data_IF_530363474861
#
_entry.id   IF_530363474861
#
_cell.length_a   1.000
_cell.length_b   1.000
_cell.length_c   1.000
_cell.angle_alpha   90.00
_cell.angle_beta   90.00
_cell.angle_gamma   90.00
#
_symmetry.space_group_name_H-M   'P 1'
#
loop_
_entity.id
_entity.type
_entity.pdbx_description
1 polymer ?
#
# COMPACT_ATOMS: atom_id res chain seq x y z
N UNK A 1 9.78 -3.29 3.55
CA UNK A 1 9.18 -4.63 2.77
C UNK A 1 9.45 -4.77 1.27
N UNK A 2 9.13 -5.77 0.43
CA UNK A 2 9.04 -5.45 -0.52
C UNK A 2 8.06 -5.24 -1.85
N UNK A 3 7.84 -5.09 -2.89
CA UNK A 3 6.65 -4.92 -3.73
C UNK A 3 6.18 -6.33 -3.55
N UNK A 4 6.31 -7.74 -3.22
CA UNK A 4 5.85 -8.91 -3.69
C UNK A 4 4.95 -8.86 -2.53
N UNK A 5 4.59 -8.56 -1.71
CA UNK A 5 4.28 -8.10 -0.60
C UNK A 5 2.79 -7.50 -0.57
N UNK A 6 2.79 -6.39 -1.82
CA UNK A 6 1.70 -5.68 -2.20
C UNK A 6 1.22 -6.76 -2.99
N UNK A 7 1.91 -7.59 -4.05
CA UNK A 7 1.19 -7.93 -4.68
C UNK A 7 -0.01 -9.65 -4.37
N UNK A 8 0.64 -10.48 -2.99
CA UNK A 8 0.34 -11.47 -2.26
C UNK A 8 -0.78 -10.67 -1.61
N UNK A 9 -0.99 -9.74 -0.82
CA UNK A 9 -2.13 -8.57 -0.05
C UNK A 9 -3.13 -8.39 -1.18
N UNK A 10 -3.32 -8.59 -2.04
CA UNK A 10 -4.30 -8.23 -3.57
C UNK A 10 -4.13 -6.85 -3.71
N UNK A 11 -2.73 -6.18 -3.78
CA UNK A 11 -3.13 -4.64 -3.96
C UNK A 11 -2.97 -4.88 -5.61
N UNK A 12 -3.31 -3.63 -6.21
CA UNK A 12 -3.26 -3.36 -7.62
C UNK A 12 -2.21 -2.02 -7.95
N UNK A 13 -1.76 -2.49 -8.89
CA UNK A 13 -0.43 -1.72 -9.53
C UNK A 13 -1.19 -0.52 -10.38
N UNK A 14 -0.85 0.95 -9.92
CA UNK A 14 -1.36 1.89 -10.72
C UNK A 14 0.27 2.18 -11.74
N UNK A 15 -0.02 2.27 -12.68
CA UNK A 15 1.08 3.05 -13.41
C UNK A 15 0.68 4.09 -13.92
N UNK A 16 1.11 5.59 -13.39
CA UNK A 16 1.17 6.81 -14.08
C UNK A 16 1.34 6.61 -15.71
N UNK A 17 0.96 7.69 -16.26
CA UNK A 17 0.61 7.96 -17.77
C UNK A 17 1.77 8.70 -18.37
N UNK A 18 2.56 9.65 -17.19
CA UNK A 18 3.77 9.71 -17.55
C UNK A 18 5.10 9.45 -17.06
N UNK A 19 6.07 9.32 -17.47
CA UNK A 19 7.90 8.72 -16.94
C UNK A 19 7.07 6.90 -16.38
N UNK A 20 8.19 6.39 -15.65
CA UNK A 20 8.01 5.09 -15.62
C UNK A 20 7.92 4.41 -14.12
N UNK A 21 7.04 5.85 -13.35
CA UNK A 21 6.35 5.82 -12.25
C UNK A 21 5.40 4.44 -11.64
N UNK A 22 4.95 3.85 -11.22
CA UNK A 22 4.04 3.45 -10.58
C UNK A 22 3.68 3.20 -8.84
N UNK A 23 2.69 2.51 -8.48
CA UNK A 23 2.83 2.58 -7.09
C UNK A 23 1.53 1.68 -6.92
N UNK A 24 1.13 0.84 -6.03
CA UNK A 24 0.08 0.06 -5.67
C UNK A 24 -1.12 0.61 -4.58
N UNK A 25 -2.30 0.17 -4.66
CA UNK A 25 -3.54 0.52 -4.07
C UNK A 25 -4.12 -0.80 -3.64
N UNK A 26 -4.72 -0.42 -2.61
CA UNK A 26 -5.79 -1.55 -1.94
C UNK A 26 -6.84 -0.60 -1.05
N UNK A 27 -8.01 -1.02 -2.24
CA UNK A 27 -9.80 -0.06 -1.83
C UNK A 27 -10.27 -0.90 -0.33
N UNK A 28 -10.36 -1.39 0.61
CA UNK A 28 -11.47 -1.67 1.93
C UNK A 28 -12.41 -1.03 2.18
N UNK A 29 -13.67 -1.08 1.43
CA UNK A 29 -15.06 -0.04 1.89
C UNK A 29 -14.30 1.13 1.68
N UNK A 30 -14.53 2.40 2.61
CA UNK A 30 -13.92 3.72 2.76
C UNK A 30 -12.36 3.71 2.71
N UNK A 31 -11.61 2.24 3.23
CA UNK A 31 -10.56 3.02 3.36
C UNK A 31 -9.47 2.35 2.41
N UNK A 32 -8.47 3.12 2.13
CA UNK A 32 -7.78 3.10 0.62
C UNK A 32 -6.20 2.81 1.24
N UNK A 33 -5.53 2.20 0.97
CA UNK A 33 -3.66 1.65 1.21
C UNK A 33 -3.37 2.49 0.05
N UNK A 34 -2.44 2.80 0.27
CA UNK A 34 -1.21 3.11 -0.99
C UNK A 34 0.21 2.81 -0.45
N UNK A 35 0.48 2.91 -1.27
CA UNK A 35 2.20 2.66 -1.13
C UNK A 35 3.16 4.04 -2.16
N UNK A 36 4.17 4.32 -2.06
CA UNK A 36 4.91 5.00 -2.25
C UNK A 36 5.54 4.53 -3.54
N UNK A 37 6.26 5.67 -4.38
CA UNK A 37 6.32 5.03 -5.73
C UNK A 37 7.30 3.98 -5.45
N UNK A 38 7.94 3.58 -7.10
CA UNK A 38 8.81 2.85 -7.15
C UNK A 38 10.24 3.72 -7.17
N UNK A 39 10.18 4.80 -7.41
CA UNK A 39 11.07 5.69 -7.50
C UNK A 39 11.43 6.23 -5.94
N UNK A 40 10.78 6.65 -5.15
CA UNK A 40 10.85 6.85 -3.65
C UNK A 40 11.23 5.51 -2.98
N UNK A 41 10.74 4.29 -3.69
CA UNK A 41 10.98 2.95 -3.01
C UNK A 41 12.68 2.43 -3.34
N UNK A 42 13.07 3.00 -4.64
CA UNK A 42 14.54 2.13 -4.66
C UNK A 42 15.36 3.09 -3.69
N UNK A 43 14.83 4.51 -3.25
CA UNK A 43 16.02 5.31 -2.24
C UNK A 43 15.36 4.89 -1.12
N UNK A 44 14.38 4.29 -0.64
CA UNK A 44 14.25 4.44 0.86
C UNK A 44 13.40 3.06 1.42
N UNK A 45 13.04 3.02 -0.02
CA UNK A 45 12.42 0.83 0.44
C UNK A 45 10.72 1.22 0.40
N UNK A 46 9.78 0.22 0.01
CA UNK A 46 8.89 0.65 -0.21
C UNK A 46 7.75 0.57 1.25
N UNK A 47 7.00 1.70 1.32
CA UNK A 47 6.09 1.63 2.79
C UNK A 47 5.08 2.17 2.16
N UNK A 48 3.94 1.99 2.98
CA UNK A 48 2.65 2.19 2.90
C UNK A 48 1.91 2.66 3.86
N UNK A 49 0.68 3.53 3.42
CA UNK A 49 0.33 4.97 4.34
C UNK A 49 -1.10 3.99 3.79
N UNK A 50 -2.36 5.17 4.75
CA UNK A 50 -3.56 5.21 4.47
C UNK A 50 -3.99 6.56 3.70
N UNK A 51 -4.52 6.54 2.46
CA UNK A 51 -5.08 8.00 2.28
C UNK A 51 -5.67 8.50 2.88
N UNK A 52 -5.58 10.06 3.02
CA UNK A 52 -5.99 10.46 4.01
C UNK A 52 -5.14 11.04 5.49
N UNK A 53 -4.39 9.97 5.57
CA UNK A 53 -3.44 9.90 6.79
C UNK A 53 -2.16 9.99 6.52
N UNK A 54 -1.49 11.33 5.89
CA UNK A 54 -0.16 11.82 5.59
C UNK A 54 1.34 11.50 6.78
N UNK A 55 0.81 11.31 7.94
CA UNK A 55 1.26 10.77 8.81
C UNK A 55 1.70 9.23 8.93
N UNK A 56 0.81 8.37 9.22
CA UNK A 56 0.89 6.99 9.19
C UNK A 56 2.13 6.20 8.00
N UNK A 57 2.67 5.50 8.44
CA UNK A 57 3.67 5.24 7.71
C UNK A 57 4.04 3.42 8.28
N UNK A 58 3.82 2.75 7.44
CA UNK A 58 3.66 0.96 7.71
C UNK A 58 5.09 0.78 6.66
N UNK A 59 6.38 0.25 7.77
CA UNK A 59 7.36 0.01 6.57
C UNK A 59 7.64 -1.85 6.87
N UNK A 60 7.20 -2.07 7.77
CA UNK A 60 7.08 -3.79 8.50
C UNK A 60 6.19 -4.48 7.16
N UNK A 61 6.38 -5.26 6.48
CA UNK A 61 5.90 -6.43 6.03
C UNK A 61 4.37 -6.89 7.01
N UNK A 62 4.93 -7.52 8.25
CA UNK A 62 4.23 -7.92 9.29
C UNK A 62 3.04 -6.73 10.04
N UNK A 63 3.15 -5.67 9.63
CA UNK A 63 2.71 -4.90 10.48
C UNK A 63 1.30 -4.41 9.28
N UNK A 64 1.88 -4.72 7.87
CA UNK A 64 1.01 -4.03 7.06
C UNK A 64 -0.17 -5.44 6.66
N UNK A 65 0.43 -6.77 6.52
CA UNK A 65 -0.68 -8.02 6.97
C UNK A 65 -1.61 -8.16 7.69
N UNK A 66 -1.18 -7.88 9.01
CA UNK A 66 -1.90 -7.34 10.34
C UNK A 66 -2.76 -6.31 10.25
N UNK A 67 -2.72 -5.61 9.64
CA UNK A 67 -3.56 -4.18 9.82
C UNK A 67 -4.51 -4.18 8.18
N UNK A 68 -4.03 -4.76 7.48
CA UNK A 68 -4.81 -5.61 6.09
C UNK A 68 -5.79 -6.65 6.67
N UNK A 69 -5.41 -7.61 7.40
CA UNK A 69 -6.30 -8.42 8.27
C UNK A 69 -7.44 -7.74 9.01
N UNK A 70 -7.31 -7.09 9.85
CA UNK A 70 -7.84 -6.81 10.95
C UNK A 70 -9.01 -5.55 10.28
N UNK A 71 -8.80 -4.79 8.90
CA UNK A 71 -9.47 -4.23 8.25
C UNK A 71 -10.26 -4.80 7.98
N UNK A 72 -10.33 -5.85 6.67
CA UNK A 72 -10.97 -6.72 5.92
C UNK A 72 -11.70 -7.37 7.19
N UNK A 73 -11.31 -8.16 8.42
CA UNK A 73 -12.14 -8.60 9.55
C UNK A 73 -13.27 -7.52 9.62
N UNK A 74 -12.84 -5.96 9.60
CA UNK A 74 -14.22 -5.16 10.26
C UNK A 74 -15.07 -4.40 9.47
N UNK A 75 -15.00 -4.54 8.60
CA UNK A 75 -15.39 -3.60 7.22
C UNK A 75 -16.03 -5.07 7.03
N UNK A 76 -17.40 -4.03 6.82
CA UNK A 76 -18.75 -4.67 6.03
C UNK A 76 -19.30 -3.63 5.12
N UNK A 77 -19.56 -4.47 3.71
CA UNK A 77 -20.46 -4.19 2.59
C UNK A 77 -21.14 -4.43 2.60
#
# INVERSE_FOLDING_TARGET
MTEQVFIDLGFERYDEKEGDFYYYTLDIGDICFISNANDEAEESGWECSILDSMTLRIVGAGDLEELVKIVKLNTHD
#
